data_IF_809980554922
#
_entry.id   IF_809980554922
#
_cell.length_a   1.000
_cell.length_b   1.000
_cell.length_c   1.000
_cell.angle_alpha   90.00
_cell.angle_beta   90.00
_cell.angle_gamma   90.00
#
_symmetry.space_group_name_H-M   'P 1'
#
loop_
_entity.id
_entity.type
_entity.pdbx_description
1 polymer ?
#
# COMPACT_ATOMS: atom_id res chain seq x y z
N UNK A 1 -8.77 -4.10 -12.10
CA UNK A 1 -9.40 -5.19 -10.54
C UNK A 1 -8.48 -4.33 -9.40
N UNK A 2 -7.30 -3.83 -9.18
CA UNK A 2 -7.20 -3.11 -7.90
C UNK A 2 -7.25 -1.91 -8.63
N UNK A 3 -6.58 -1.15 -9.47
CA UNK A 3 -6.99 -0.02 -9.61
C UNK A 3 -8.35 0.61 -9.40
N UNK A 4 -9.83 0.09 -9.83
CA UNK A 4 -10.98 -0.05 -9.89
C UNK A 4 -11.54 0.11 -8.07
N UNK A 5 -10.84 -0.33 -7.29
CA UNK A 5 -11.16 -0.22 -6.27
C UNK A 5 -10.51 0.74 -5.01
N UNK A 6 -9.40 1.18 -5.78
CA UNK A 6 -8.38 2.03 -4.63
C UNK A 6 -8.57 3.55 -5.50
N UNK A 7 -8.71 3.58 -6.89
CA UNK A 7 -8.61 4.71 -7.71
C UNK A 7 -9.38 6.21 -6.88
N UNK A 8 -8.21 7.06 -6.65
CA UNK A 8 -8.71 8.17 -6.35
C UNK A 8 -10.24 8.72 -6.52
N UNK A 9 -11.40 9.28 -5.94
CA UNK A 9 -12.74 10.04 -6.07
C UNK A 9 -13.39 9.17 -6.82
N UNK A 10 -13.02 7.61 -7.52
CA UNK A 10 -14.13 7.06 -8.13
C UNK A 10 -13.84 5.82 -8.50
N UNK A 11 -12.77 4.90 -7.25
CA UNK A 11 -13.12 4.08 -6.71
C UNK A 11 -14.02 3.35 -5.88
N UNK A 12 -14.30 2.12 -6.30
CA UNK A 12 -15.07 1.54 -5.13
C UNK A 12 -15.02 1.72 -3.93
N UNK A 13 -13.70 2.15 -3.07
CA UNK A 13 -13.76 2.40 -1.10
C UNK A 13 -14.39 3.65 -0.77
N UNK A 14 -13.29 4.33 -1.91
CA UNK A 14 -13.65 5.92 -1.94
C UNK A 14 -14.86 6.57 -2.24
N UNK A 15 -15.77 5.79 -3.26
CA UNK A 15 -17.42 6.34 -3.46
C UNK A 15 -18.03 5.49 -2.36
N UNK A 16 -17.59 4.18 -1.85
CA UNK A 16 -18.20 3.80 -0.53
C UNK A 16 -18.25 4.87 0.69
N UNK A 17 -16.86 5.09 0.93
CA UNK A 17 -16.83 5.97 2.29
C UNK A 17 -17.59 7.61 2.48
N UNK A 18 -17.48 7.89 0.65
CA UNK A 18 -17.79 9.49 0.87
C UNK A 18 -19.51 9.29 0.52
N UNK A 19 -20.08 8.12 0.07
CA UNK A 19 -21.46 8.20 0.17
C UNK A 19 -22.10 7.81 1.72
N UNK A 20 -21.86 6.60 1.99
CA UNK A 20 -22.19 6.15 3.05
C UNK A 20 -21.82 6.79 4.45
N UNK A 21 -20.61 7.19 4.35
CA UNK A 21 -19.91 7.74 6.07
C UNK A 21 -19.16 9.25 6.01
N UNK A 22 -19.69 9.50 4.63
CA UNK A 22 -19.61 11.65 4.69
C UNK A 22 -19.96 12.14 5.51
N UNK A 23 -20.86 11.79 6.41
CA UNK A 23 -21.24 12.76 7.70
C UNK A 23 -20.84 12.36 9.03
N UNK A 24 -19.87 11.51 9.05
CA UNK A 24 -19.07 11.15 9.73
C UNK A 24 -17.23 11.14 9.77
N UNK A 25 -17.10 10.79 8.63
CA UNK A 25 -15.90 10.53 8.18
C UNK A 25 -15.54 11.55 7.16
N UNK A 26 -14.12 12.51 7.31
CA UNK A 26 -13.87 13.31 6.50
C UNK A 26 -12.69 13.45 5.82
N UNK A 27 -12.31 13.50 4.71
CA UNK A 27 -11.02 13.82 4.29
C UNK A 27 -10.00 15.12 4.42
N UNK A 28 -9.29 14.43 4.79
CA UNK A 28 -8.20 15.34 5.43
C UNK A 28 -6.69 15.16 4.81
N UNK A 29 -6.33 15.97 3.58
CA UNK A 29 -5.42 15.88 2.80
C UNK A 29 -5.32 14.40 1.72
N UNK A 30 -4.86 13.20 2.08
CA UNK A 30 -5.24 12.11 1.13
C UNK A 30 -5.54 11.18 2.53
N UNK A 31 -5.84 11.51 3.50
CA UNK A 31 -6.43 10.66 4.58
C UNK A 31 -7.73 10.58 5.15
N UNK A 32 -8.36 9.78 5.57
CA UNK A 32 -9.78 9.80 5.96
C UNK A 32 -9.35 9.56 7.59
N UNK A 33 -10.07 10.43 8.32
CA UNK A 33 -9.98 10.70 9.53
C UNK A 33 -11.52 11.51 9.96
N UNK A 34 -11.67 10.35 10.96
CA UNK A 34 -13.40 10.80 11.78
C UNK A 34 -13.74 12.06 12.25
N UNK A 35 -15.04 12.59 11.91
CA UNK A 35 -15.11 13.92 12.35
C UNK A 35 -15.94 14.07 13.68
N UNK A 36 -15.26 14.06 14.57
CA UNK A 36 -15.49 14.52 16.04
C UNK A 36 -16.89 15.41 16.11
N UNK A 37 -17.52 16.04 15.41
CA UNK A 37 -18.02 17.02 15.46
C UNK A 37 -19.37 16.47 15.87
N UNK A 38 -19.55 15.22 14.69
CA UNK A 38 -20.81 14.87 14.26
C UNK A 38 -20.90 13.34 14.49
N UNK A 39 -19.55 12.82 15.23
CA UNK A 39 -19.79 11.40 15.18
C UNK A 39 -20.29 11.10 16.78
N UNK A 40 -21.02 11.49 17.36
CA UNK A 40 -21.25 11.73 18.65
C UNK A 40 -21.52 10.09 18.95
N UNK A 41 -21.44 9.13 20.11
CA UNK A 41 -22.10 8.26 19.95
C UNK A 41 -20.95 7.16 19.26
N UNK A 42 -20.50 7.48 18.31
CA UNK A 42 -19.94 6.62 16.95
C UNK A 42 -18.39 6.21 17.12
N UNK A 43 -17.67 5.28 17.94
CA UNK A 43 -16.60 5.13 17.39
C UNK A 43 -15.62 4.17 16.33
N UNK A 44 -14.98 4.82 15.16
CA UNK A 44 -14.58 3.53 14.32
C UNK A 44 -13.62 3.05 14.82
N UNK A 45 -13.86 1.56 14.14
CA UNK A 45 -12.57 0.64 14.40
C UNK A 45 -11.29 1.20 13.73
N UNK A 46 -10.14 1.50 14.66
CA UNK A 46 -8.86 1.84 14.49
C UNK A 46 -8.31 1.33 12.88
N UNK A 47 -8.22 -0.42 13.00
CA UNK A 47 -7.88 -1.11 12.56
C UNK A 47 -9.04 -0.98 10.78
N UNK A 48 -9.88 -1.16 10.93
CA UNK A 48 -10.40 -0.07 9.58
C UNK A 48 -10.19 1.10 9.07
N UNK A 49 -10.16 1.95 9.51
CA UNK A 49 -8.99 3.11 9.20
C UNK A 49 -7.55 2.88 8.97
N UNK A 50 -7.28 2.29 9.30
CA UNK A 50 -5.56 1.93 9.15
C UNK A 50 -5.41 1.34 7.44
N UNK A 51 -6.48 0.34 7.60
CA UNK A 51 -6.87 -0.46 6.55
C UNK A 51 -6.64 0.36 4.99
N UNK A 52 -7.85 1.35 5.30
CA UNK A 52 -8.67 2.25 4.27
C UNK A 52 -7.27 3.16 4.13
N UNK A 53 -6.77 4.02 4.67
CA UNK A 53 -5.53 4.88 4.45
C UNK A 53 -4.36 3.78 4.04
N UNK A 54 -4.59 3.17 4.16
CA UNK A 54 -3.19 2.30 3.64
C UNK A 54 -3.24 2.24 2.19
N UNK A 55 -4.37 1.66 1.62
CA UNK A 55 -5.15 1.42 0.73
C UNK A 55 -5.07 2.68 -0.20
N UNK A 56 -5.51 4.04 0.18
CA UNK A 56 -5.35 5.30 -0.18
C UNK A 56 -3.77 5.42 -0.61
N UNK A 57 -2.76 5.26 0.41
CA UNK A 57 -1.40 5.41 0.47
C UNK A 57 -0.87 4.95 -0.91
N UNK A 58 -1.78 3.83 -1.38
CA UNK A 58 -1.05 2.69 -2.44
C UNK A 58 -2.12 3.62 -3.66
N UNK A 59 -2.76 4.13 -3.54
CA UNK A 59 -3.29 5.21 -4.96
C UNK A 59 -2.52 5.71 -5.38
N UNK A 60 -2.37 6.84 -4.17
CA UNK A 60 -1.43 8.31 -5.04
C UNK A 60 -0.17 7.65 -5.22
N UNK A 61 0.10 6.46 -5.28
CA UNK A 61 1.26 5.76 -5.77
C UNK A 61 1.40 5.47 -7.16
N UNK A 62 -0.10 4.81 -7.28
CA UNK A 62 -0.58 4.23 -8.43
C UNK A 62 -0.62 4.62 -9.37
N UNK A 63 -1.28 5.99 -9.11
CA UNK A 63 -1.69 6.84 -9.91
C UNK A 63 -1.19 8.31 -9.78
N UNK A 64 0.49 8.32 -9.42
CA UNK A 64 1.43 9.47 -9.67
C UNK A 64 1.25 10.47 -10.67
N UNK A 65 0.82 9.65 -11.79
CA UNK A 65 1.52 10.66 -13.49
C UNK A 65 0.03 11.00 -13.98
N UNK A 66 -1.22 10.26 -13.28
CA UNK A 66 -2.70 10.22 -13.29
C UNK A 66 -2.90 9.08 -14.09
N UNK A 67 -2.48 8.42 -14.55
CA UNK A 67 -2.33 7.19 -15.45
C UNK A 67 -2.05 6.22 -14.62
N UNK A 68 -2.80 4.49 -14.68
CA UNK A 68 -2.53 3.61 -13.92
C UNK A 68 -1.31 2.98 -13.69
N UNK A 69 -0.53 2.92 -13.12
CA UNK A 69 1.49 2.40 -13.13
C UNK A 69 1.75 3.55 -12.57
N UNK A 70 3.15 2.39 -11.58
CA UNK A 70 4.10 2.77 -11.18
C UNK A 70 5.38 2.89 -11.92
N UNK A 71 5.60 4.27 -12.21
CA UNK A 71 7.15 4.57 -12.56
C UNK A 71 8.29 4.90 -11.80
N UNK A 72 9.31 4.12 -12.16
CA UNK A 72 10.61 3.76 -11.10
C UNK A 72 11.49 3.75 -12.55
N UNK A 73 13.63 3.72 -11.42
CA UNK A 73 14.41 3.48 -12.11
C UNK A 73 15.20 2.28 -11.66
N UNK A 74 15.86 1.64 -12.10
CA UNK A 74 16.67 0.44 -11.71
C UNK A 74 18.37 0.65 -12.59
N UNK A 75 19.15 0.87 -11.69
CA UNK A 75 20.68 0.51 -12.07
C UNK A 75 21.18 -0.74 -11.89
N UNK A 76 21.82 -1.31 -12.63
CA UNK A 76 22.12 -3.09 -11.83
C UNK A 76 23.59 -2.60 -11.73
N UNK A 77 24.02 -3.57 -10.83
CA UNK A 77 25.68 -3.35 -9.97
C UNK A 77 26.48 -4.33 -10.06
N UNK A 78 27.57 -4.24 -10.27
CA UNK A 78 28.72 -5.14 -10.43
C UNK A 78 28.73 -6.35 -9.36
N UNK A 79 28.45 -7.22 -9.13
CA UNK A 79 28.86 -8.26 -8.14
C UNK A 79 29.71 -9.21 -8.52
N UNK A 80 30.42 -9.46 -7.05
CA UNK A 80 31.82 -10.58 -7.17
C UNK A 80 31.79 -11.58 -8.22
N UNK A 81 32.34 -12.05 -8.92
CA UNK A 81 32.19 -13.15 -10.05
C UNK A 81 30.75 -13.48 -10.79
N UNK A 82 30.05 -12.19 -10.98
CA UNK A 82 29.35 -12.24 -12.22
C UNK A 82 29.74 -11.72 -13.02
N UNK A 83 29.12 -12.22 -14.86
CA UNK A 83 29.96 -11.48 -15.52
C UNK A 83 28.81 -10.40 -16.00
N UNK A 84 27.65 -10.78 -15.90
CA UNK A 84 25.99 -10.86 -16.57
C UNK A 84 24.99 -10.66 -15.54
N UNK A 85 23.75 -9.95 -15.79
CA UNK A 85 22.58 -10.10 -15.65
C UNK A 85 21.46 -9.51 -16.21
N UNK A 86 20.95 -10.45 -16.69
CA UNK A 86 19.36 -9.83 -17.81
C UNK A 86 18.21 -10.32 -16.85
N UNK A 87 17.52 -9.13 -16.47
CA UNK A 87 16.51 -8.50 -16.13
C UNK A 87 15.27 -8.19 -16.60
N UNK A 88 14.24 -9.24 -17.13
CA UNK A 88 12.97 -8.84 -18.07
C UNK A 88 11.93 -8.49 -17.01
N UNK A 89 11.12 -7.48 -17.18
CA UNK A 89 10.04 -7.00 -16.66
C UNK A 89 9.04 -6.91 -17.38
N UNK A 90 8.04 -7.09 -17.90
CA UNK A 90 6.81 -6.95 -18.95
C UNK A 90 7.40 -6.71 -19.77
N UNK A 91 8.33 -7.33 -20.51
CA UNK A 91 9.61 -6.65 -22.12
C UNK A 91 10.18 -6.08 -21.97
N UNK A 92 10.21 -5.37 -21.07
CA UNK A 92 11.57 -4.10 -20.63
C UNK A 92 12.52 -4.72 -20.17
N UNK A 93 13.87 -4.93 -20.94
CA UNK A 93 14.90 -5.47 -21.01
C UNK A 93 16.09 -4.62 -19.90
N UNK A 94 17.14 -5.28 -18.55
CA UNK A 94 17.85 -4.58 -18.35
C UNK A 94 18.53 -5.83 -18.03
N UNK A 95 19.83 -5.25 -19.09
CA UNK A 95 21.03 -5.92 -19.16
C UNK A 95 22.14 -4.99 -18.32
N UNK A 96 22.96 -5.87 -17.77
CA UNK A 96 23.83 -5.30 -16.67
C UNK A 96 25.44 -6.36 -17.09
N UNK A 97 26.27 -5.63 -17.74
CA UNK A 97 27.42 -7.16 -17.79
C UNK A 97 29.46 -5.96 -17.50
N UNK A 98 28.73 -5.70 -16.05
CA UNK A 98 29.69 -4.76 -15.72
C UNK A 98 30.69 -3.34 -16.41
N UNK A 99 29.40 -3.25 -17.48
CA UNK A 99 29.94 -1.99 -18.20
C UNK A 99 29.51 -0.91 -17.01
N UNK A 100 29.94 0.81 -17.99
CA UNK A 100 29.10 2.34 -16.93
C UNK A 100 27.76 1.53 -16.87
N UNK A 101 27.48 2.15 -15.18
CA UNK A 101 26.11 1.69 -14.49
C UNK A 101 25.37 2.89 -14.98
N UNK A 102 24.22 2.83 -15.67
CA UNK A 102 23.16 3.57 -16.42
C UNK A 102 21.63 3.61 -15.19
N UNK A 103 21.08 4.15 -15.43
CA UNK A 103 19.75 4.15 -14.59
C UNK A 103 18.14 3.84 -16.04
N UNK A 104 17.93 2.82 -15.90
CA UNK A 104 16.80 2.94 -16.74
C UNK A 104 15.66 2.67 -15.81
N UNK A 105 14.91 3.86 -17.07
CA UNK A 105 13.55 3.79 -16.89
C UNK A 105 12.56 3.01 -16.92
N UNK A 106 11.69 2.41 -15.96
CA UNK A 106 10.66 1.46 -16.08
C UNK A 106 9.01 1.65 -15.51
N UNK A 107 8.64 1.39 -16.37
CA UNK A 107 7.10 1.13 -16.15
C UNK A 107 6.62 -0.27 -15.26
N UNK A 108 5.77 -0.70 -14.27
CA UNK A 108 4.71 -1.58 -13.74
C UNK A 108 3.11 -0.99 -13.48
N UNK A 109 1.96 -1.85 -14.17
CA UNK A 109 2.53 -2.98 -15.19
C UNK A 109 3.33 -2.34 -16.53
N UNK A 110 3.83 -3.45 -17.19
CA UNK A 110 4.16 -2.93 -18.32
C UNK A 110 3.41 -3.11 -19.79
N UNK A 111 3.96 -2.91 -20.88
CA UNK A 111 2.52 -3.33 -22.21
C UNK A 111 2.84 -4.48 -22.73
N UNK A 112 3.16 -5.34 -22.00
CA UNK A 112 3.86 -6.16 -22.96
C UNK A 112 2.53 -7.73 -23.07
N UNK A 113 1.86 -7.82 -23.83
CA UNK A 113 1.16 -9.25 -23.88
C UNK A 113 1.39 -10.12 -23.02
N UNK A 114 2.27 -10.66 -22.74
CA UNK A 114 2.65 -11.88 -21.83
C UNK A 114 3.87 -11.11 -20.82
N UNK A 115 2.56 -10.32 -19.64
CA UNK A 115 3.52 -10.13 -18.74
C UNK A 115 4.30 -10.62 -17.87
N UNK A 116 5.44 -10.47 -17.03
CA UNK A 116 6.17 -11.66 -16.22
C UNK A 116 7.27 -10.31 -15.57
N UNK A 117 7.90 -10.83 -14.91
CA UNK A 117 9.46 -11.20 -14.50
C UNK A 117 10.62 -11.93 -14.89
N UNK A 118 11.53 -12.20 -15.25
CA UNK A 118 12.31 -13.24 -15.74
C UNK A 118 13.96 -12.33 -15.16
N UNK A 119 14.91 -13.13 -14.27
CA UNK A 119 16.00 -12.89 -13.68
C UNK A 119 17.39 -14.23 -14.26
N UNK A 120 18.12 -13.67 -15.16
CA UNK A 120 18.88 -14.87 -15.26
C UNK A 120 20.36 -14.37 -14.77
N UNK A 121 21.28 -14.59 -14.56
CA UNK A 121 22.72 -14.23 -14.11
C UNK A 121 23.57 -15.30 -14.86
N UNK A 122 24.97 -14.93 -15.32
CA UNK A 122 25.79 -15.59 -15.59
C UNK A 122 27.18 -15.18 -15.34
N UNK A 123 27.61 -16.25 -14.56
CA UNK A 123 28.84 -15.77 -13.61
C UNK A 123 30.16 -16.40 -14.48
N UNK A 124 31.55 -16.27 -13.75
CA UNK A 124 32.97 -16.53 -14.36
C UNK A 124 32.90 -17.96 -14.74
N UNK A 125 32.61 -19.12 -13.93
CA UNK A 125 32.67 -20.04 -14.87
C UNK A 125 31.57 -21.17 -14.61
N UNK A 126 30.44 -20.13 -15.09
CA UNK A 126 29.19 -20.85 -15.68
C UNK A 126 28.40 -20.23 -16.61
N UNK A 127 27.33 -21.13 -17.61
CA UNK A 127 26.44 -20.49 -18.53
C UNK A 127 25.59 -19.81 -17.97
N UNK A 128 24.92 -19.05 -18.52
CA UNK A 128 23.39 -18.26 -17.92
C UNK A 128 22.53 -19.59 -17.23
N UNK A 129 22.33 -19.22 -16.04
CA UNK A 129 21.23 -19.83 -15.18
C UNK A 129 20.19 -18.53 -14.53
N UNK A 130 19.22 -19.05 -14.89
CA UNK A 130 17.83 -18.70 -13.98
C UNK A 130 17.99 -18.15 -12.43
N UNK A 131 18.04 -17.17 -12.23
CA UNK A 131 17.76 -16.86 -10.51
C UNK A 131 16.29 -17.44 -10.72
N UNK A 132 15.03 -17.02 -11.03
CA UNK A 132 13.91 -16.94 -11.08
C UNK A 132 12.59 -16.67 -12.57
N UNK A 133 11.50 -17.05 -12.69
CA UNK A 133 10.53 -17.02 -13.10
C UNK A 133 9.41 -16.93 -12.46
N UNK A 134 8.44 -15.14 -12.34
CA UNK A 134 7.29 -14.62 -12.06
C UNK A 134 6.94 -14.42 -13.22
N UNK A 135 5.77 -15.41 -13.55
CA UNK A 135 4.90 -15.08 -15.01
C UNK A 135 3.86 -14.09 -14.34
N UNK A 136 2.96 -13.39 -15.31
CA UNK A 136 1.68 -12.48 -14.97
C UNK A 136 2.17 -11.08 -14.52
N UNK A 137 1.33 -10.02 -14.71
CA UNK A 137 1.70 -8.99 -13.98
C UNK A 137 2.00 -8.43 -12.68
N UNK A 138 1.89 -9.57 -11.51
CA UNK A 138 2.33 -9.35 -10.23
C UNK A 138 3.76 -10.08 -10.07
N UNK A 139 4.41 -10.39 -11.29
CA UNK A 139 5.55 -11.28 -11.58
C UNK A 139 6.47 -10.42 -11.14
N UNK A 140 6.64 -8.54 -11.24
CA UNK A 140 7.94 -7.74 -10.51
C UNK A 140 7.64 -7.79 -9.10
N UNK A 141 6.47 -8.03 -8.37
CA UNK A 141 6.16 -7.57 -7.29
C UNK A 141 6.45 -9.09 -6.41
N UNK A 142 6.13 -9.95 -6.86
CA UNK A 142 7.04 -11.60 -6.33
C UNK A 142 8.48 -11.45 -6.70
N UNK A 143 8.93 -10.96 -7.60
CA UNK A 143 10.20 -10.42 -7.94
C UNK A 143 10.59 -9.70 -6.66
N UNK A 144 10.71 -8.36 -6.73
CA UNK A 144 10.89 -7.74 -5.25
C UNK A 144 10.63 -8.15 -3.93
N UNK A 145 10.11 -9.32 -3.66
CA UNK A 145 9.71 -9.69 -2.39
C UNK A 145 10.83 -10.37 -2.21
N UNK A 146 11.64 -11.10 -2.93
CA UNK A 146 12.92 -11.75 -2.69
C UNK A 146 13.93 -10.98 -2.33
N UNK A 147 13.81 -10.32 -2.42
CA UNK A 147 15.04 -9.44 -2.70
C UNK A 147 14.93 -8.99 -0.86
N UNK A 148 16.07 -9.27 -0.37
CA UNK A 148 16.74 -8.09 0.62
C UNK A 148 16.82 -6.39 0.19
N UNK A 149 16.18 -5.68 1.18
CA UNK A 149 15.69 -4.02 0.49
C UNK A 149 16.81 -3.18 2.20
N UNK A 150 17.43 -2.39 1.62
CA UNK A 150 18.26 -1.47 2.25
C UNK A 150 17.70 -0.28 1.75
N UNK A 151 17.71 0.56 2.88
CA UNK A 151 17.13 2.25 2.50
C UNK A 151 18.62 2.54 2.25
N UNK A 152 19.16 3.29 0.86
CA UNK A 152 20.32 4.07 1.03
C UNK A 152 19.90 5.71 0.83
N UNK A 153 18.32 6.01 0.38
CA UNK A 153 17.99 7.32 1.31
C UNK A 153 16.29 7.63 0.87
N UNK A 154 15.72 8.50 0.79
CA UNK A 154 14.72 8.90 0.54
C UNK A 154 13.88 8.58 -0.31
N UNK A 155 14.54 8.10 -1.90
CA UNK A 155 14.00 7.40 -2.73
C UNK A 155 14.79 6.25 -3.52
N UNK A 156 16.09 6.15 -2.96
CA UNK A 156 16.77 4.68 -2.98
C UNK A 156 16.93 3.65 -2.53
N UNK A 157 16.71 2.59 -2.72
CA UNK A 157 16.36 1.44 -2.51
C UNK A 157 17.94 0.14 -3.14
N UNK A 158 18.48 -0.35 -2.12
CA UNK A 158 19.28 -1.32 -2.47
C UNK A 158 18.88 -2.37 -2.46
N UNK A 159 18.54 -3.33 -3.62
CA UNK A 159 17.98 -4.64 -3.47
C UNK A 159 19.02 -5.69 -3.94
N UNK A 160 19.50 -6.65 -2.58
CA UNK A 160 20.43 -7.53 -3.04
C UNK A 160 19.24 -8.92 -2.78
N UNK A 161 20.06 -9.88 -4.18
CA UNK A 161 19.49 -11.03 -4.32
C UNK A 161 20.58 -12.53 -4.22
N UNK A 162 20.65 -13.08 -3.26
CA UNK A 162 21.12 -13.83 -2.90
C UNK A 162 21.23 -15.73 -3.82
N UNK A 163 22.04 -15.92 -4.85
CA UNK A 163 21.85 -16.93 -5.43
C UNK A 163 22.29 -18.21 -5.31
N UNK A 164 21.88 -19.23 -5.54
CA UNK A 164 22.02 -21.03 -5.04
C UNK A 164 23.59 -20.99 -4.58
N UNK A 165 24.25 -20.62 -5.43
CA UNK A 165 26.04 -20.57 -5.14
C UNK A 165 26.17 -19.43 -4.59
N UNK A 166 25.69 -18.80 -4.01
CA UNK A 166 25.89 -17.51 -2.80
C UNK A 166 26.80 -16.34 -3.04
N UNK A 167 26.35 -16.10 -4.84
CA UNK A 167 26.60 -14.63 -5.08
C UNK A 167 25.42 -13.93 -4.92
N UNK A 168 25.90 -12.76 -4.83
CA UNK A 168 24.76 -11.52 -4.46
C UNK A 168 24.61 -10.94 -6.01
N UNK A 169 23.54 -10.79 -6.33
CA UNK A 169 22.94 -9.34 -7.60
C UNK A 169 22.66 -8.84 -7.38
N UNK A 170 22.91 -7.23 -7.11
CA UNK A 170 22.67 -5.99 -6.70
C UNK A 170 22.06 -4.98 -7.89
N UNK A 171 20.93 -4.54 -7.10
CA UNK A 171 20.25 -3.32 -7.86
C UNK A 171 19.91 -1.94 -7.47
N UNK A 172 19.97 -0.93 -7.40
CA UNK A 172 19.50 0.18 -7.30
C UNK A 172 18.08 0.32 -7.83
N UNK A 173 17.33 0.81 -6.94
CA UNK A 173 15.84 1.17 -6.88
C UNK A 173 15.69 2.50 -7.03
N UNK A 174 15.53 3.20 -7.95
CA UNK A 174 15.10 4.52 -7.65
C UNK A 174 13.51 4.66 -7.80
N UNK A 175 13.00 5.35 -6.71
CA UNK A 175 11.11 5.91 -6.58
C UNK A 175 11.03 7.33 -6.81
N UNK A 176 9.90 7.42 -7.56
CA UNK A 176 9.49 8.65 -8.33
C UNK A 176 8.82 9.03 -7.09
N UNK A 177 7.93 8.40 -6.33
CA UNK A 177 6.63 8.91 -5.25
C UNK A 177 6.77 7.71 -3.60
N UNK A 178 7.38 7.61 -2.65
CA UNK A 178 7.13 7.37 -1.63
C UNK A 178 8.40 6.15 -1.84
N UNK A 179 8.00 5.26 -1.35
CA UNK A 179 8.46 3.75 -1.77
C UNK A 179 8.14 3.18 -2.99
N UNK A 180 7.06 3.68 -3.98
CA UNK A 180 6.89 3.36 -4.85
C UNK A 180 6.61 1.51 -5.94
N UNK A 181 7.22 0.89 -6.20
CA UNK A 181 6.31 -0.70 -6.34
C UNK A 181 7.11 -1.20 -4.90
N UNK A 182 7.81 -1.09 -3.83
CA UNK A 182 7.62 -1.70 -2.97
C UNK A 182 6.82 -1.62 -2.10
N UNK A 183 6.24 -0.15 -2.22
CA UNK A 183 4.43 -0.26 -1.28
C UNK A 183 3.92 -1.47 -1.22
N UNK A 184 3.58 -1.76 -2.79
CA UNK A 184 2.87 -2.99 -2.53
C UNK A 184 3.11 -4.42 -1.70
N UNK A 185 4.18 -4.58 -1.24
CA UNK A 185 4.48 -5.26 -0.46
C UNK A 185 3.98 -5.54 0.73
N UNK A 186 3.24 -4.65 0.47
CA UNK A 186 2.57 -4.21 2.09
C UNK A 186 1.12 -4.65 1.93
N UNK A 187 0.55 -5.14 0.82
CA UNK A 187 -0.61 -5.56 0.27
C UNK A 187 -0.69 -7.01 0.73
N UNK A 188 0.43 -8.16 1.04
CA UNK A 188 1.06 -9.13 1.19
C UNK A 188 0.14 -9.81 3.55
N UNK A 189 -1.20 -10.48 2.79
CA UNK A 189 -1.73 -10.77 3.83
C UNK A 189 -2.56 -9.14 4.72
N UNK A 190 -2.22 -8.20 3.27
CA UNK A 190 -3.56 -7.57 3.63
C UNK A 190 -5.27 -8.27 3.86
N UNK A 191 -5.83 -7.57 4.56
CA UNK A 191 -7.34 -8.09 5.03
C UNK A 191 -7.93 -6.73 5.21
N UNK A 192 -8.88 -6.24 4.69
CA UNK A 192 -10.22 -4.86 5.18
C UNK A 192 -10.86 -6.02 5.63
N UNK A 193 -11.21 -4.97 7.18
CA UNK A 193 -11.38 -5.55 8.33
C UNK A 193 -13.30 -5.37 7.73
N UNK A 194 -14.13 -6.61 8.06
CA UNK A 194 -15.81 -6.37 7.88
C UNK A 194 -16.33 -5.38 8.95
N UNK A 195 -16.02 -5.05 10.16
CA UNK A 195 -16.54 -3.95 11.08
C UNK A 195 -15.71 -2.11 10.73
N UNK A 196 -16.43 -1.94 10.28
CA UNK A 196 -16.48 0.03 10.78
C UNK A 196 -16.32 0.62 11.71
N UNK A 197 -17.26 -0.23 12.48
CA UNK A 197 -17.18 1.12 13.85
C UNK A 197 -17.16 -0.32 14.88
N UNK A 198 -16.17 0.60 16.06
CA UNK A 198 -16.14 -0.52 17.35
C UNK A 198 -17.15 -0.05 18.62
N UNK A 199 -17.67 -1.44 18.66
CA UNK A 199 -19.03 -1.27 19.90
C UNK A 199 -18.03 -0.96 21.37
N UNK A 200 -17.68 -0.08 21.94
CA UNK A 200 -16.82 0.55 23.10
C UNK A 200 -18.36 -0.13 24.08
N UNK A 201 -17.82 -1.25 25.12
CA UNK A 201 -19.09 -1.51 25.80
C UNK A 201 -19.01 -0.64 26.89
N UNK A 202 -17.89 0.15 27.37
CA UNK A 202 -18.08 1.35 27.56
C UNK A 202 -19.70 2.64 27.58
N UNK A 203 -19.37 2.53 25.80
CA UNK A 203 -20.67 3.42 25.45
C UNK A 203 -21.66 3.02 25.39
N UNK A 204 -21.81 1.72 24.91
CA UNK A 204 -22.73 0.64 25.05
C UNK A 204 -23.69 0.52 26.24
N UNK A 205 -22.95 0.74 27.57
CA UNK A 205 -23.20 0.30 28.91
C UNK A 205 -24.12 1.99 29.52
N UNK A 206 -23.75 2.71 29.01
CA UNK A 206 -24.05 4.26 29.22
C UNK A 206 -25.20 4.59 28.16
N UNK A 207 -25.47 3.80 27.11
CA UNK A 207 -26.52 4.16 26.49
C UNK A 207 -27.80 3.17 26.60
N UNK A 208 -27.10 2.34 27.49
CA UNK A 208 -28.72 1.13 27.59
C UNK A 208 -28.62 1.75 29.35
N UNK A 209 -27.99 2.68 30.00
CA UNK A 209 -28.66 2.96 31.43
C UNK A 209 -29.58 3.43 30.90
N UNK A 210 -30.99 3.41 32.36
CA UNK A 210 -32.03 3.74 32.31
C UNK A 210 -32.02 5.31 32.52
N UNK A 211 -32.69 5.87 31.65
CA UNK A 211 -32.96 7.52 31.87
C UNK A 211 -33.84 7.30 32.93
N UNK A 212 -33.51 7.51 34.06
CA UNK A 212 -33.89 8.57 35.71
C UNK A 212 -35.00 9.63 34.72
N UNK A 213 -36.41 9.19 34.86
CA UNK A 213 -37.16 10.13 34.96
C UNK A 213 -37.41 11.17 35.42
N UNK A 214 -36.71 12.24 35.35
CA UNK A 214 -37.01 14.00 36.62
C UNK A 214 -38.52 13.66 36.60
N UNK A 215 -38.76 13.43 37.73
CA UNK A 215 -39.83 13.71 38.41
C UNK A 215 -39.61 15.21 38.77
N UNK A 216 -40.48 15.70 38.18
CA UNK A 216 -40.39 17.47 38.52
C UNK A 216 -41.35 16.98 39.87
N UNK A 217 -41.19 17.19 40.68
CA UNK A 217 -41.83 17.81 41.82
C UNK A 217 -42.24 19.33 42.04
N UNK A 218 -43.35 19.12 41.28
CA UNK A 218 -44.42 20.55 41.64
C UNK A 218 -45.00 20.14 42.55
N UNK A 219 -44.40 21.14 43.85
CA UNK A 219 -45.02 21.38 45.24
C UNK A 219 -45.92 22.58 45.06
N UNK A 220 -47.29 22.49 44.81
CA UNK A 220 -48.04 23.47 44.50
C UNK A 220 -48.88 22.69 45.82
N UNK A 221 -49.15 24.21 46.66
CA UNK A 221 -49.77 24.28 48.01
C UNK A 221 -50.07 26.01 47.92
N UNK A 222 -51.04 26.71 47.65
CA UNK A 222 -51.76 27.69 47.62
C UNK A 222 -53.18 27.34 48.31
N UNK A 223 -53.43 28.88 49.10
CA UNK A 223 -54.73 28.79 49.74
C UNK A 223 -54.98 28.29 51.11
N UNK A 224 -55.41 28.73 52.18
CA UNK A 224 -55.86 30.39 52.97
C UNK A 224 -56.79 30.06 53.69
N UNK A 225 -56.98 31.01 54.51
CA UNK A 225 -58.06 31.40 55.50
C UNK A 225 -58.27 30.42 57.03
N UNK A 226 -58.13 31.12 58.04
CA UNK A 226 -58.79 32.17 58.72
C UNK A 226 -58.00 32.75 59.58
#
# INVERSE_FOLDING_TARGET
MLAEFIRRDAGRIDSFLSSRLGGVLQKEGSSWVPDAAHSQGLTFNPAFLKAVNQLRELSDILFTDGTQGISFELQGRAAPEVIETQLMLDGQPLRYFNQMANWQAMRWPGDSLKPGTLLTWTGLNSSAQIYGDYPGTWGFIRWLEQAKRERLDRSRWLLSFTTPDKRTLTWVLRTQMRDGPLALLRLRGFTLPTEIFSVDAASASEAMAPRDAVTDDVTTDMEGAE
#
